data_IF_379537823899
#
_entry.id   IF_379537823899
#
_cell.length_a   1.000
_cell.length_b   1.000
_cell.length_c   1.000
_cell.angle_alpha   90.00
_cell.angle_beta   90.00
_cell.angle_gamma   90.00
#
_symmetry.space_group_name_H-M   'P 1'
#
loop_
_entity.id
_entity.type
_entity.pdbx_description
1 polymer ?
#
# COMPACT_ATOMS: atom_id res chain seq x y z
N UNK A 1 -13.03 14.73 20.76
CA UNK A 1 -12.72 13.24 21.07
C UNK A 1 -11.52 12.73 20.77
N UNK A 2 -10.85 12.16 21.88
CA UNK A 2 -9.87 11.21 21.20
C UNK A 2 -10.29 9.87 20.53
N UNK A 3 -9.40 9.55 20.03
CA UNK A 3 -9.26 8.43 18.85
C UNK A 3 -8.50 8.13 19.24
N UNK A 4 -8.94 6.74 19.82
CA UNK A 4 -8.33 5.54 20.17
C UNK A 4 -8.14 4.35 19.08
N UNK A 5 -6.93 3.77 19.15
CA UNK A 5 -6.56 2.66 18.09
C UNK A 5 -5.51 1.68 18.48
N UNK A 6 -5.47 0.88 18.77
CA UNK A 6 -4.78 -0.16 18.83
C UNK A 6 -3.78 -1.23 17.54
N UNK A 7 -2.36 -1.44 17.44
CA UNK A 7 -2.29 -1.70 16.83
C UNK A 7 -2.01 -2.78 17.28
N UNK A 8 -1.47 -4.00 16.76
CA UNK A 8 -0.62 -5.28 16.97
C UNK A 8 0.67 -5.40 15.98
N UNK A 9 1.83 -5.77 16.92
CA UNK A 9 2.92 -5.54 15.93
C UNK A 9 4.19 -6.18 16.86
N UNK A 10 4.82 -7.03 15.90
CA UNK A 10 5.68 -7.93 16.08
C UNK A 10 7.04 -6.95 16.03
N UNK A 11 8.12 -7.35 16.89
CA UNK A 11 9.64 -6.48 16.74
C UNK A 11 9.94 -6.41 15.63
N UNK A 12 9.81 -7.18 14.65
CA UNK A 12 10.63 -7.81 13.11
C UNK A 12 9.90 -6.44 12.60
N UNK A 13 8.58 -5.96 13.06
CA UNK A 13 7.57 -5.42 12.38
C UNK A 13 7.64 -3.12 12.46
N UNK A 14 8.41 -3.41 13.33
CA UNK A 14 9.02 -1.99 13.44
C UNK A 14 9.13 -0.55 12.74
N UNK A 15 9.78 -0.94 11.29
CA UNK A 15 9.38 0.09 10.74
C UNK A 15 7.87 0.17 9.90
N UNK A 16 7.04 -1.11 9.52
CA UNK A 16 5.76 -0.83 9.21
C UNK A 16 4.80 -0.24 10.49
N UNK A 17 5.51 -0.22 11.35
CA UNK A 17 4.08 -0.19 12.47
C UNK A 17 4.98 1.33 12.48
N UNK A 18 6.21 2.34 13.19
CA UNK A 18 6.47 3.73 12.71
C UNK A 18 6.16 4.26 11.33
N UNK A 19 5.70 3.63 10.45
CA UNK A 19 5.02 3.88 8.82
C UNK A 19 3.36 3.80 8.89
N UNK A 20 2.48 3.02 9.68
CA UNK A 20 1.10 3.10 9.91
C UNK A 20 1.35 4.73 11.28
N UNK A 21 1.79 4.71 12.02
CA UNK A 21 1.56 5.91 12.97
C UNK A 21 2.19 6.91 12.86
N UNK A 22 2.80 7.22 11.34
CA UNK A 22 3.61 8.23 10.59
C UNK A 22 2.13 8.60 9.86
N UNK A 23 1.27 7.83 8.89
CA UNK A 23 0.35 8.27 8.14
C UNK A 23 -0.92 8.29 8.89
N UNK A 24 -1.23 7.99 10.46
CA UNK A 24 -2.44 8.13 10.97
C UNK A 24 -2.06 9.86 11.79
N UNK A 25 -0.97 10.18 12.05
CA UNK A 25 -0.65 10.80 13.33
C UNK A 25 -0.75 12.27 11.83
N UNK A 26 0.02 11.88 11.06
CA UNK A 26 -0.31 13.21 9.60
C UNK A 26 -1.58 13.59 9.26
N UNK A 27 -2.77 12.79 10.11
CA UNK A 27 -3.76 13.10 9.47
C UNK A 27 -4.97 13.56 10.39
N UNK A 28 -4.38 12.92 11.52
CA UNK A 28 -5.44 12.90 12.74
C UNK A 28 -4.92 13.72 14.13
N UNK A 29 -5.77 14.31 14.46
CA UNK A 29 -4.93 14.85 16.13
C UNK A 29 -6.05 13.94 17.01
N UNK A 30 -5.40 14.26 18.62
CA UNK A 30 -6.06 13.59 19.61
C UNK A 30 -6.57 12.13 19.54
N UNK A 31 -5.04 11.75 19.57
CA UNK A 31 -4.78 9.86 19.48
C UNK A 31 -4.38 9.30 20.44
N UNK A 32 -4.46 7.88 20.37
CA UNK A 32 -4.37 7.46 21.25
C UNK A 32 -3.53 5.66 20.82
N UNK A 33 -2.38 5.49 20.84
CA UNK A 33 -2.06 4.36 20.26
C UNK A 33 -1.69 3.53 21.48
N UNK A 34 -2.38 2.39 21.27
CA UNK A 34 -2.12 1.02 22.17
C UNK A 34 -1.57 -0.13 21.53
N UNK A 35 0.07 0.11 21.88
CA UNK A 35 0.54 -0.87 20.70
C UNK A 35 0.61 -2.26 21.50
N UNK A 36 0.09 -3.10 21.09
CA UNK A 36 0.24 -4.54 21.53
C UNK A 36 1.07 -5.49 20.73
N UNK A 37 2.41 -5.57 21.84
CA UNK A 37 3.27 -6.25 20.92
C UNK A 37 4.47 -7.81 21.67
N UNK A 38 4.89 -8.07 21.10
CA UNK A 38 5.59 -9.37 21.41
C UNK A 38 7.26 -9.23 21.72
N UNK A 39 7.69 -8.14 22.14
CA UNK A 39 8.95 -7.59 22.58
C UNK A 39 9.52 -6.20 22.52
N UNK A 40 9.11 -5.72 21.62
CA UNK A 40 9.38 -3.96 21.50
C UNK A 40 9.92 -2.84 22.52
N UNK A 41 11.46 -3.11 22.51
CA UNK A 41 11.74 -2.25 23.81
C UNK A 41 11.33 -1.29 24.35
N UNK A 42 11.53 -0.76 25.87
CA UNK A 42 11.11 0.33 26.31
C UNK A 42 11.72 1.25 26.26
N UNK A 43 12.85 1.41 25.40
CA UNK A 43 13.58 2.78 24.81
C UNK A 43 12.90 2.88 23.49
N UNK A 44 12.49 2.41 22.60
CA UNK A 44 11.90 2.60 21.73
C UNK A 44 10.85 3.26 21.64
N UNK A 45 9.91 3.06 22.84
CA UNK A 45 8.48 3.51 23.39
C UNK A 45 9.26 4.94 23.81
N UNK A 46 10.26 5.42 25.07
CA UNK A 46 10.47 6.29 25.18
C UNK A 46 11.13 7.48 24.52
N UNK A 47 11.86 6.83 22.94
CA UNK A 47 12.03 7.99 22.15
C UNK A 47 10.58 8.48 21.25
N UNK A 48 9.77 7.28 20.61
CA UNK A 48 8.33 7.55 19.93
C UNK A 48 7.86 8.37 20.97
N UNK A 49 7.31 8.46 22.32
CA UNK A 49 7.00 9.63 23.09
C UNK A 49 7.79 10.53 23.41
N UNK A 50 8.97 10.83 23.70
CA UNK A 50 9.81 11.93 23.25
C UNK A 50 9.56 13.11 21.61
N UNK A 51 9.33 12.13 21.05
CA UNK A 51 8.91 13.18 19.41
C UNK A 51 7.23 13.21 19.16
N UNK A 52 6.70 12.71 20.08
CA UNK A 52 5.59 13.25 20.22
C UNK A 52 5.02 14.05 21.16
N UNK A 53 6.26 14.44 21.72
CA UNK A 53 5.51 15.10 23.63
C UNK A 53 4.93 16.65 22.93
N UNK A 54 5.09 16.82 21.44
CA UNK A 54 4.46 18.20 21.52
C UNK A 54 2.88 18.25 20.76
N UNK A 55 3.12 16.91 20.45
CA UNK A 55 1.66 16.76 19.71
C UNK A 55 0.79 16.11 20.98
N UNK A 56 -0.62 16.32 20.35
CA UNK A 56 -1.91 15.43 21.24
C UNK A 56 -2.07 14.21 20.90
N UNK A 57 -0.72 13.62 20.47
CA UNK A 57 -0.40 11.61 20.75
C UNK A 57 -0.31 11.18 21.87
N UNK A 58 -0.62 10.38 22.31
CA UNK A 58 -0.37 9.42 23.46
C UNK A 58 -0.18 7.64 23.05
N UNK A 59 0.91 7.48 23.10
CA UNK A 59 1.17 5.90 23.17
C UNK A 59 1.39 5.40 24.62
N UNK A 60 0.71 3.94 24.51
CA UNK A 60 0.63 2.98 25.71
C UNK A 60 1.34 1.66 24.79
N UNK A 61 2.24 1.38 25.76
CA UNK A 61 2.83 -0.62 25.65
C UNK A 61 1.73 -1.10 25.94
N UNK A 62 1.46 -2.07 25.37
CA UNK A 62 0.65 -3.37 25.45
C UNK A 62 1.57 -4.88 25.72
N UNK A 63 2.39 -5.24 26.52
CA UNK A 63 3.52 -6.45 26.19
C UNK A 63 2.59 -7.57 26.00
N UNK A 64 2.35 -7.72 25.29
CA UNK A 64 1.84 -9.82 24.73
C UNK A 64 2.92 -10.70 25.27
N UNK A 65 1.44 -11.83 26.12
CA UNK A 65 2.41 -13.12 26.45
C UNK A 65 3.18 -13.52 25.56
N UNK A 66 4.41 -14.14 25.61
CA UNK A 66 4.34 -15.20 24.29
C UNK A 66 3.94 -15.95 23.11
N UNK A 67 3.21 -16.80 24.05
CA UNK A 67 2.43 -17.80 23.50
C UNK A 67 1.26 -16.99 22.72
N UNK A 68 0.32 -15.90 23.13
CA UNK A 68 -0.57 -14.94 22.24
C UNK A 68 -0.06 -14.19 21.19
N UNK A 69 1.27 -13.83 21.63
CA UNK A 69 2.14 -12.90 20.06
C UNK A 69 2.27 -13.79 19.03
N UNK A 70 2.32 -15.34 19.68
CA UNK A 70 2.68 -16.33 17.99
C UNK A 70 1.18 -16.73 17.03
N UNK A 71 0.09 -16.19 17.06
CA UNK A 71 -0.47 -16.60 17.13
C UNK A 71 -1.12 -16.02 15.38
N UNK A 72 -1.47 -16.78 15.02
CA UNK A 72 -1.66 -15.80 14.13
C UNK A 72 -3.28 -15.58 13.85
N UNK A 73 -4.16 -15.78 14.53
CA UNK A 73 -5.41 -15.89 14.94
C UNK A 73 -5.66 -14.64 16.16
N UNK A 74 -5.50 -13.04 15.64
CA UNK A 74 -6.08 -12.30 16.72
C UNK A 74 -6.32 -12.59 17.96
N UNK A 75 -5.92 -13.11 18.98
CA UNK A 75 -6.61 -13.28 20.42
C UNK A 75 -7.21 -12.17 21.03
N UNK A 76 -6.66 -11.02 20.46
CA UNK A 76 -6.57 -9.99 20.85
C UNK A 76 -7.88 -8.78 20.98
N UNK A 77 -9.19 -9.80 20.53
CA UNK A 77 -10.57 -8.78 21.07
C UNK A 77 -10.60 -9.26 22.40
N UNK A 78 -9.99 -10.10 23.23
CA UNK A 78 -9.94 -10.48 24.58
C UNK A 78 -9.38 -9.59 25.87
N UNK A 79 -8.09 -9.77 25.03
CA UNK A 79 -6.86 -8.76 26.07
C UNK A 79 -6.70 -7.65 26.33
N UNK A 80 -7.73 -6.88 25.54
CA UNK A 80 -7.30 -5.39 25.59
C UNK A 80 -8.33 -4.76 25.71
N UNK A 81 -9.31 -5.27 26.79
CA UNK A 81 -10.82 -4.56 27.29
C UNK A 81 -10.15 -4.34 28.40
N UNK A 82 -9.09 -4.52 29.05
CA UNK A 82 -8.72 -4.58 30.44
C UNK A 82 -7.60 -3.61 30.25
N UNK A 83 -7.50 -3.01 29.13
CA UNK A 83 -5.79 -1.95 28.72
C UNK A 83 -6.72 -0.60 28.05
N UNK A 84 -7.80 -0.76 27.44
CA UNK A 84 -8.28 0.38 26.84
C UNK A 84 -9.77 1.04 27.70
N UNK A 85 -9.62 2.68 27.66
CA UNK A 85 -10.58 3.19 28.46
C UNK A 85 -11.14 3.67 27.38
N UNK A 86 -11.12 4.13 26.27
CA UNK A 86 -12.09 4.59 25.74
C UNK A 86 -13.00 3.71 24.55
N UNK A 87 -14.58 3.92 24.25
CA UNK A 87 -15.40 3.59 24.24
C UNK A 87 -15.43 2.72 22.96
N UNK A 88 -14.40 3.86 21.99
CA UNK A 88 -14.52 3.36 20.80
C UNK A 88 -13.17 3.37 20.19
N UNK A 89 -12.58 2.19 19.71
CA UNK A 89 -11.76 2.06 19.13
C UNK A 89 -11.46 0.98 17.95
N UNK A 90 -10.83 1.32 17.12
CA UNK A 90 -10.13 1.02 15.95
C UNK A 90 -9.04 0.42 16.07
N UNK A 91 -8.96 -1.06 15.66
CA UNK A 91 -7.75 -2.00 15.42
C UNK A 91 -7.59 -1.92 13.83
N UNK A 92 -6.41 -1.47 13.83
CA UNK A 92 -5.09 -1.33 12.46
C UNK A 92 -3.94 -2.25 12.72
N UNK A 93 -3.45 -3.00 11.53
CA UNK A 93 -2.44 -4.13 10.85
C UNK A 93 -1.28 -2.41 10.73
N UNK A 94 -0.06 -3.01 11.29
CA UNK A 94 1.29 -2.27 10.64
C UNK A 94 1.56 -2.74 9.32
N UNK A 95 1.05 -3.15 8.41
CA UNK A 95 0.67 -3.47 7.17
C UNK A 95 -0.02 -2.67 5.97
N UNK A 96 -0.80 -1.35 7.11
CA UNK A 96 -1.70 -0.43 6.67
C UNK A 96 -1.32 0.97 6.57
N UNK A 97 -1.37 1.52 6.06
CA UNK A 97 -1.93 3.42 5.43
C UNK A 97 -2.91 3.57 5.94
N UNK A 98 -2.67 5.10 6.62
CA UNK A 98 -4.09 6.04 6.56
C UNK A 98 -3.69 7.09 5.84
N UNK A 99 -4.56 7.56 4.96
CA UNK A 99 -4.55 8.88 3.85
C UNK A 99 -5.00 10.00 4.15
N UNK A 100 -5.95 9.88 5.24
CA UNK A 100 -6.92 10.77 5.46
C UNK A 100 -7.28 11.23 6.88
N UNK A 101 -8.61 12.24 7.46
CA UNK A 101 -9.12 12.16 8.73
C UNK A 101 -10.05 10.82 8.85
N UNK A 102 -9.57 10.43 10.12
CA UNK A 102 -10.59 8.95 10.78
C UNK A 102 -11.63 9.32 11.24
N UNK A 103 -11.93 10.91 11.33
CA UNK A 103 -13.32 11.62 12.33
C UNK A 103 -14.48 10.44 11.65
N UNK A 104 -14.80 11.05 10.63
CA UNK A 104 -15.53 10.43 10.14
C UNK A 104 -16.33 9.03 10.30
N UNK A 105 -15.02 7.68 10.24
CA UNK A 105 -15.51 6.67 10.88
C UNK A 105 -15.18 6.65 12.52
N UNK A 106 -15.09 7.13 13.02
CA UNK A 106 -15.24 7.02 14.79
C UNK A 106 -16.43 7.93 15.25
N UNK A 107 -17.50 8.56 14.29
CA UNK A 107 -18.53 8.90 14.13
C UNK A 107 -20.03 7.91 13.93
N UNK A 108 -19.26 6.98 12.91
CA UNK A 108 -20.35 6.06 12.75
C UNK A 108 -20.60 4.76 14.48
N UNK A 109 -21.53 4.30 14.18
CA UNK A 109 -21.95 3.47 15.47
C UNK A 109 -21.28 1.72 14.40
N UNK A 110 -20.47 1.60 14.63
CA UNK A 110 -19.39 1.18 14.13
C UNK A 110 -19.80 -0.81 14.91
N UNK A 111 -20.51 -0.93 15.95
CA UNK A 111 -20.63 -2.40 16.62
C UNK A 111 -19.30 -2.77 16.91
N UNK A 112 -18.99 -3.91 17.00
CA UNK A 112 -17.91 -4.90 17.03
C UNK A 112 -16.95 -5.58 16.00
N UNK A 113 -17.19 -5.28 14.87
CA UNK A 113 -16.47 -5.60 13.43
C UNK A 113 -17.06 -4.70 12.58
N UNK A 114 -15.80 -3.85 12.30
CA UNK A 114 -15.49 -3.13 10.95
C UNK A 114 -14.95 -3.98 10.09
N UNK A 115 -14.89 -4.33 8.91
CA UNK A 115 -14.17 -4.93 7.79
C UNK A 115 -14.46 -4.13 6.94
N UNK A 116 -13.41 -3.11 6.77
CA UNK A 116 -13.24 -2.25 5.61
C UNK A 116 -12.53 -2.71 4.53
N UNK A 117 -13.11 -2.35 3.47
CA UNK A 117 -12.69 -3.39 2.11
C UNK A 117 -11.31 -3.28 1.28
N UNK A 118 -10.89 -4.31 0.82
CA UNK A 118 -9.61 -4.07 0.25
C UNK A 118 -9.10 -3.34 -0.90
N UNK A 119 -7.65 -2.92 -1.41
CA UNK A 119 -7.39 -3.15 -2.85
C UNK A 119 -7.12 -4.33 -3.82
N UNK A 120 -7.57 -5.22 -4.54
CA UNK A 120 -7.33 -6.29 -4.86
C UNK A 120 -6.22 -6.64 -5.56
N UNK A 121 -5.43 -7.35 -5.17
CA UNK A 121 -4.77 -8.67 -6.14
C UNK A 121 -5.30 -9.88 -6.23
N UNK A 122 -5.96 -10.25 -7.81
CA UNK A 122 -6.44 -11.74 -7.45
C UNK A 122 -5.51 -12.29 -7.35
N UNK A 123 -5.70 -13.83 -6.96
CA UNK A 123 -4.83 -14.57 -7.28
C UNK A 123 -4.76 -15.17 -8.48
N UNK A 124 -3.99 -15.90 -9.49
CA UNK A 124 -4.10 -16.51 -10.86
C UNK A 124 -4.66 -17.64 -10.55
N UNK A 125 -4.81 -18.46 -9.32
CA UNK A 125 -5.47 -19.72 -9.53
C UNK A 125 -6.62 -19.89 -8.73
N UNK A 126 -7.68 -19.42 -8.96
CA UNK A 126 -9.17 -19.56 -9.10
C UNK A 126 -9.89 -20.25 -8.03
N UNK A 127 -8.97 -19.98 -7.10
CA UNK A 127 -9.97 -20.67 -5.44
C UNK A 127 -9.61 -19.88 -4.06
N UNK A 128 -10.77 -18.96 -4.13
CA UNK A 128 -10.99 -17.93 -3.59
C UNK A 128 -11.98 -17.19 -2.92
N UNK A 129 -12.80 -17.51 -2.20
CA UNK A 129 -13.72 -17.16 -1.81
C UNK A 129 -13.24 -15.21 -1.23
N UNK A 130 -14.02 -14.63 -1.44
CA UNK A 130 -13.36 -13.02 -1.56
C UNK A 130 -12.86 -12.81 -0.16
N UNK A 131 -11.62 -12.94 0.16
CA UNK A 131 -11.50 -12.03 1.41
C UNK A 131 -11.17 -10.57 1.61
N UNK A 132 -12.25 -10.15 2.78
CA UNK A 132 -12.41 -9.09 3.18
C UNK A 132 -11.63 -9.00 3.96
N UNK A 133 -11.43 -7.32 3.82
CA UNK A 133 -10.23 -6.39 4.63
C UNK A 133 -10.83 -6.10 5.89
N UNK A 134 -10.30 -6.54 7.16
CA UNK A 134 -10.76 -6.53 8.36
C UNK A 134 -10.34 -5.68 9.48
N UNK A 135 -10.73 -4.44 9.10
CA UNK A 135 -10.62 -3.47 10.22
C UNK A 135 -11.58 -3.17 11.09
N UNK A 136 -11.28 -4.10 12.38
CA UNK A 136 -12.20 -4.23 13.76
C UNK A 136 -12.44 -2.60 14.47
N UNK A 137 -13.39 -2.60 14.45
CA UNK A 137 -13.94 -1.97 15.39
C UNK A 137 -14.30 -2.59 16.51
N UNK A 138 -14.17 -2.33 17.97
CA UNK A 138 -14.16 -2.51 18.99
C UNK A 138 -14.50 -1.42 20.36
N UNK A 139 -16.11 -1.91 20.90
CA UNK A 139 -16.97 -1.34 21.31
C UNK A 139 -16.29 -2.13 23.06
N UNK A 140 -15.76 -1.13 24.08
CA UNK A 140 -15.50 -1.41 25.24
C UNK A 140 -16.84 -1.11 25.86
N UNK A 141 -17.20 -2.55 26.71
CA UNK A 141 -18.40 -2.22 27.50
C UNK A 141 -17.85 -1.21 28.77
N UNK A 142 -18.75 -0.08 29.35
CA UNK A 142 -18.62 0.27 30.55
C UNK A 142 -18.63 -1.02 31.53
N UNK A 143 -18.38 -1.84 31.78
CA UNK A 143 -18.22 -2.73 33.13
C UNK A 143 -16.97 -2.17 34.07
N UNK A 144 -18.11 -2.10 35.03
CA UNK A 144 -17.41 -1.34 36.30
C UNK A 144 -15.49 -1.17 36.57
N UNK A 145 -15.05 -0.44 36.39
CA UNK A 145 -13.45 -0.43 36.80
C UNK A 145 -13.39 -1.07 38.17
N UNK A 146 -13.66 -2.62 38.40
CA UNK A 146 -12.85 -3.01 39.59
C UNK A 146 -11.30 -2.47 39.26
N UNK A 147 -11.49 -2.28 40.17
CA UNK A 147 -9.86 -0.99 40.18
C UNK A 147 -8.26 -2.17 40.23
N UNK A 148 -8.34 -2.47 39.58
CA UNK A 148 -6.51 -2.83 39.20
C UNK A 148 -5.74 -1.68 39.01
N UNK A 149 -4.56 -1.03 39.38
CA UNK A 149 -3.74 -0.39 39.19
C UNK A 149 -3.09 -1.16 38.06
N UNK A 150 -3.26 -1.00 36.86
CA UNK A 150 -2.41 -1.34 35.43
C UNK A 150 -1.02 -0.76 35.74
N UNK A 151 -1.02 0.44 36.44
CA UNK A 151 0.78 0.92 36.25
C UNK A 151 1.39 0.38 36.70
N UNK A 152 1.33 -0.99 37.04
CA UNK A 152 2.76 -1.78 37.61
C UNK A 152 2.93 -3.44 36.65
N UNK A 153 3.76 -3.55 36.17
CA UNK A 153 4.40 -4.62 35.96
C UNK A 153 3.05 -5.63 35.49
N UNK A 154 3.34 -5.80 33.75
CA UNK A 154 2.89 -7.13 33.57
C UNK A 154 1.60 -7.65 34.16
N UNK A 155 0.54 -7.55 33.64
CA UNK A 155 -1.21 -7.80 33.96
C UNK A 155 -1.11 -9.39 32.84
N UNK A 156 -0.20 -9.33 31.82
CA UNK A 156 -0.13 -10.47 31.79
C UNK A 156 0.18 -11.73 31.63
N UNK A 157 0.95 -11.71 33.61
CA UNK A 157 1.23 -12.68 34.22
C UNK A 157 0.05 -12.73 35.17
N UNK A 158 -0.91 -12.22 35.47
CA UNK A 158 -1.86 -11.96 36.17
C UNK A 158 -3.39 -12.62 35.58
N UNK A 159 -3.44 -12.63 34.46
CA UNK A 159 -4.85 -13.21 34.30
C UNK A 159 -4.56 -14.77 33.10
N UNK A 160 -6.07 -15.46 33.62
CA UNK A 160 -5.68 -16.83 32.82
C UNK A 160 -6.15 -16.58 31.64
N UNK A 161 -5.34 -17.18 30.34
CA UNK A 161 -5.37 -17.00 28.88
C UNK A 161 -6.60 -17.96 28.56
N UNK A 162 -7.13 -18.84 29.24
CA UNK A 162 -8.69 -19.21 28.71
C UNK A 162 -9.79 -18.36 29.32
N UNK A 163 -9.00 -17.60 30.11
CA UNK A 163 -10.33 -16.59 31.20
C UNK A 163 -10.86 -15.34 29.92
N UNK A 164 -9.28 -14.96 29.40
CA UNK A 164 -9.48 -14.01 28.38
C UNK A 164 -10.68 -14.30 27.12
N UNK A 165 -9.73 -15.84 26.82
CA UNK A 165 -10.84 -16.46 25.10
C UNK A 165 -12.01 -16.36 25.48
N UNK A 166 -12.50 -16.66 26.94
CA UNK A 166 -13.83 -16.28 27.14
C UNK A 166 -14.98 -15.09 26.63
N UNK A 167 -14.42 -13.93 26.63
CA UNK A 167 -15.46 -13.15 26.12
C UNK A 167 -16.55 -13.23 25.18
N UNK A 168 -17.36 -12.50 25.33
CA UNK A 168 -18.52 -12.58 24.38
C UNK A 168 -18.43 -12.45 23.02
N UNK A 169 -18.48 -13.21 22.40
CA UNK A 169 -18.65 -12.34 20.97
C UNK A 169 -19.68 -12.52 20.37
N UNK A 170 -20.43 -10.63 20.67
CA UNK A 170 -21.59 -10.19 19.99
C UNK A 170 -21.76 -10.16 18.40
N UNK A 171 -22.80 -10.79 18.44
CA UNK A 171 -22.95 -10.76 16.77
C UNK A 171 -23.47 -9.52 16.28
N UNK A 172 -22.28 -8.90 15.37
CA UNK A 172 -22.37 -7.49 14.77
C UNK A 172 -22.27 -7.48 13.52
N UNK A 173 -23.23 -8.18 12.42
CA UNK A 173 -22.22 -8.41 10.92
C UNK A 173 -23.82 -7.66 9.93
N UNK A 174 -22.60 -5.96 9.68
CA UNK A 174 -22.75 -5.14 8.69
C UNK A 174 -21.72 -5.34 7.80
N UNK A 175 -22.44 -6.15 6.82
CA UNK A 175 -21.45 -5.70 5.44
C UNK A 175 -20.75 -4.84 4.53
N UNK A 176 -20.06 -4.31 4.47
CA UNK A 176 -19.48 -3.19 4.28
C UNK A 176 -19.95 -2.89 2.55
N UNK A 177 -20.27 -4.35 1.55
CA UNK A 177 -20.61 -4.52 0.20
C UNK A 177 -21.66 -3.47 -0.33
N UNK A 178 -22.38 -3.07 0.98
CA UNK A 178 -23.35 -1.80 0.50
C UNK A 178 -22.84 -0.15 1.05
N UNK A 179 -21.54 -0.67 2.02
CA UNK A 179 -21.57 1.17 2.23
C UNK A 179 -20.57 1.75 1.12
N UNK A 180 -21.19 2.46 -0.08
CA UNK A 180 -20.11 3.02 -0.67
C UNK A 180 -18.38 3.76 0.36
N UNK A 181 -17.82 3.12 0.17
CA UNK A 181 -16.91 3.52 0.38
C UNK A 181 -16.55 5.19 0.40
N UNK A 182 -16.41 6.46 1.45
CA UNK A 182 -15.91 7.49 0.72
C UNK A 182 -14.98 7.06 0.19
N UNK A 183 -14.61 7.56 -0.95
CA UNK A 183 -13.19 7.56 -1.57
C UNK A 183 -12.66 8.92 -1.28
N UNK A 184 -11.16 8.85 -0.42
CA UNK A 184 -10.68 9.99 0.04
C UNK A 184 -10.78 10.77 -1.15
N UNK A 185 -10.31 12.45 -1.39
CA UNK A 185 -10.35 12.79 -2.90
C UNK A 185 -9.31 12.68 -3.46
N UNK A 186 -8.31 11.80 -3.54
CA UNK A 186 -7.17 10.95 -4.54
C UNK A 186 -6.52 10.06 -4.14
N UNK A 187 -6.36 9.24 -2.66
CA UNK A 187 -6.18 7.92 -2.70
C UNK A 187 -7.46 7.27 -1.62
N UNK A 188 -7.91 5.81 -1.47
CA UNK A 188 -8.47 5.38 -0.42
C UNK A 188 -7.87 5.63 1.03
N UNK A 189 -8.91 5.73 1.89
CA UNK A 189 -8.99 6.44 3.21
C UNK A 189 -7.76 5.62 4.01
N UNK A 190 -8.13 4.11 3.90
CA UNK A 190 -6.69 3.18 4.02
C UNK A 190 -6.75 2.22 3.09
N UNK A 191 -5.41 1.88 3.22
CA UNK A 191 -4.68 1.30 2.17
C UNK A 191 -4.04 0.65 3.00
N UNK A 192 -4.79 -1.15 2.80
CA UNK A 192 -4.18 -2.27 3.80
C UNK A 192 -3.07 -3.15 2.64
N UNK A 193 -2.35 -3.40 2.79
CA UNK A 193 -1.23 -4.07 1.97
C UNK A 193 -1.29 -5.62 2.09
N UNK A 194 -2.66 -6.18 2.10
CA UNK A 194 -2.87 -7.72 2.74
C UNK A 194 -2.97 -8.53 1.51
N UNK A 195 -1.38 -8.40 1.09
CA UNK A 195 -0.90 -9.63 0.39
C UNK A 195 0.53 -9.70 0.63
N UNK A 196 0.95 -11.27 -0.10
CA UNK A 196 2.64 -11.84 0.06
C UNK A 196 2.92 -10.90 -0.23
N UNK A 197 2.75 -10.31 -1.51
CA UNK A 197 3.73 -8.96 -1.77
C UNK A 197 3.72 -7.73 -0.80
N UNK A 198 4.61 -6.97 -0.24
CA UNK A 198 4.82 -5.99 0.59
C UNK A 198 5.65 -4.83 0.34
N UNK A 199 4.75 -3.29 0.16
CA UNK A 199 5.18 -2.19 -0.67
C UNK A 199 7.01 -1.68 -0.12
N UNK A 200 7.49 -2.39 1.43
CA UNK A 200 9.16 -2.20 1.19
C UNK A 200 9.78 -3.39 0.60
N UNK A 201 9.34 -4.09 -0.42
CA UNK A 201 10.22 -5.67 -0.56
C UNK A 201 10.64 -5.07 -2.14
N UNK A 202 11.74 -5.81 -2.31
CA UNK A 202 12.31 -5.06 -3.70
C UNK A 202 11.82 -5.45 -5.08
N UNK A 203 11.01 -6.65 -4.67
CA UNK A 203 11.29 -7.70 -6.26
C UNK A 203 9.80 -7.32 -6.81
N UNK A 204 8.35 -6.69 -6.10
CA UNK A 204 7.42 -6.52 -7.06
C UNK A 204 6.50 -5.31 -6.86
N UNK A 205 6.22 -5.03 -7.80
CA UNK A 205 4.99 -3.84 -7.53
C UNK A 205 4.05 -4.18 -6.50
N UNK A 206 3.76 -3.19 -5.95
CA UNK A 206 2.01 -3.64 -5.30
C UNK A 206 1.36 -2.17 -5.76
N UNK A 207 0.04 -2.10 -5.75
CA UNK A 207 -0.66 -0.73 -5.70
C UNK A 207 -0.12 0.26 -4.71
N UNK A 208 -0.13 1.45 -4.91
CA UNK A 208 0.20 2.05 -3.91
C UNK A 208 1.74 2.21 -3.00
N UNK A 209 2.20 1.68 -3.81
CA UNK A 209 3.92 1.03 -3.13
C UNK A 209 4.16 2.28 -2.87
N UNK A 210 4.73 3.68 -3.61
CA UNK A 210 5.00 4.96 -3.20
C UNK A 210 4.23 5.86 -2.66
N UNK A 211 2.78 5.50 -1.84
CA UNK A 211 2.63 6.10 -0.85
C UNK A 211 2.77 5.69 0.20
N UNK A 212 3.20 3.67 0.33
CA UNK A 212 4.08 3.61 1.79
C UNK A 212 4.98 4.35 1.83
N UNK A 213 6.10 4.40 1.05
CA UNK A 213 7.08 5.02 0.88
C UNK A 213 7.61 6.40 1.68
N UNK A 214 6.46 7.44 1.05
CA UNK A 214 6.10 8.55 0.90
C UNK A 214 5.99 8.63 2.88
N UNK A 215 5.18 7.93 3.72
CA UNK A 215 4.98 7.90 4.78
C UNK A 215 6.36 7.19 5.68
N UNK A 216 6.59 6.01 5.46
CA UNK A 216 7.74 5.59 5.63
C UNK A 216 9.16 6.56 5.30
N UNK A 217 9.79 7.66 4.87
CA UNK A 217 10.40 8.47 4.70
C UNK A 217 10.17 9.53 5.11
N UNK A 218 8.77 10.14 5.46
CA UNK A 218 8.57 11.21 6.58
C UNK A 218 9.42 11.09 7.42
N UNK A 219 9.87 12.28 8.01
CA UNK A 219 10.57 12.43 9.60
C UNK A 219 9.77 12.84 10.37
N UNK A 220 9.78 12.66 11.61
CA UNK A 220 9.23 12.53 12.68
C UNK A 220 8.74 14.25 13.26
N UNK A 221 9.62 15.09 13.09
CA UNK A 221 9.70 16.21 13.40
C UNK A 221 8.57 17.11 12.38
N UNK A 222 8.46 16.26 10.62
CA UNK A 222 7.51 16.95 9.76
C UNK A 222 6.19 16.46 10.05
N UNK A 223 5.77 15.47 11.19
CA UNK A 223 4.61 15.19 11.02
C UNK A 223 3.62 16.54 12.20
N UNK A 224 3.88 17.63 12.58
CA UNK A 224 3.66 18.81 13.16
C UNK A 224 2.85 19.52 11.90
N UNK A 225 2.60 19.45 10.47
CA UNK A 225 1.77 20.22 9.82
C UNK A 225 0.74 18.90 9.65
N UNK A 226 -0.31 19.60 9.81
CA UNK A 226 -1.26 18.45 9.81
C UNK A 226 -2.05 18.47 8.36
N UNK A 227 -2.42 17.84 7.45
CA UNK A 227 -2.80 17.75 6.18
C UNK A 227 -4.07 16.91 6.41
N UNK A 228 -5.09 17.45 6.05
CA UNK A 228 -6.91 16.62 6.21
C UNK A 228 -6.39 15.37 4.98
N UNK A 229 -5.70 15.13 3.79
CA UNK A 229 -6.25 14.48 2.91
C UNK A 229 -4.78 14.33 2.70
N UNK A 230 -3.70 12.99 1.99
CA UNK A 230 -2.69 13.12 1.18
C UNK A 230 -2.50 13.78 -0.73
N UNK A 231 -1.78 14.25 -1.19
CA UNK A 231 -2.35 15.04 -2.92
C UNK A 231 -1.47 14.04 -3.18
N UNK A 232 -1.64 13.73 -4.75
CA UNK A 232 -0.96 12.91 -5.67
C UNK A 232 0.94 14.09 -5.70
N UNK A 233 1.01 14.79 -5.82
CA UNK A 233 1.83 15.76 -5.91
C UNK A 233 2.98 15.51 -4.34
N UNK A 234 2.26 14.95 -3.70
CA UNK A 234 3.40 14.89 -2.64
C UNK A 234 4.11 13.41 -2.87
N UNK A 235 3.56 12.56 -3.13
CA UNK A 235 4.33 10.84 -3.76
C UNK A 235 4.39 11.23 -4.74
N UNK A 236 4.22 12.38 -5.92
CA UNK A 236 5.00 11.91 -7.19
C UNK A 236 6.63 12.17 -6.95
N UNK A 237 7.00 12.93 -6.23
CA UNK A 237 8.17 13.05 -6.03
C UNK A 237 8.87 12.03 -5.35
N UNK A 238 8.74 10.89 -5.63
CA UNK A 238 8.81 9.24 -4.43
C UNK A 238 9.12 8.19 -6.12
N UNK A 239 8.40 8.65 -7.41
CA UNK A 239 8.79 7.57 -8.32
C UNK A 239 10.35 7.25 -8.57
N UNK A 240 10.45 6.14 -8.93
CA UNK A 240 12.16 6.30 -8.77
C UNK A 240 12.71 7.08 -10.89
N UNK A 241 11.52 7.28 -11.27
CA UNK A 241 11.69 8.07 -13.14
C UNK A 241 10.34 9.30 -13.19
N UNK A 242 11.17 10.04 -14.02
CA UNK A 242 10.54 11.23 -13.94
C UNK A 242 9.86 10.84 -15.69
N UNK A 243 9.57 9.44 -16.05
CA UNK A 243 9.36 9.04 -17.77
C UNK A 243 9.37 7.82 -17.40
N UNK A 244 8.32 7.18 -17.43
CA UNK A 244 8.02 5.24 -17.48
C UNK A 244 7.24 4.84 -18.86
N UNK A 245 8.29 3.81 -19.61
CA UNK A 245 7.50 3.01 -20.20
C UNK A 245 7.00 1.52 -19.37
N UNK A 246 5.93 1.19 -20.32
CA UNK A 246 5.34 -0.03 -19.71
C UNK A 246 4.96 -1.38 -20.95
N UNK A 247 5.24 -2.34 -20.51
CA UNK A 247 5.32 -3.42 -21.54
C UNK A 247 4.38 -4.38 -20.39
N UNK A 248 3.41 -4.69 -21.38
CA UNK A 248 2.73 -6.03 -20.53
C UNK A 248 2.61 -7.33 -21.21
N UNK A 249 3.27 -8.82 -20.84
CA UNK A 249 3.70 -9.54 -21.24
C UNK A 249 3.09 -11.26 -21.41
N UNK A 250 2.84 -12.25 -21.72
CA UNK A 250 2.88 -13.49 -21.12
C UNK A 250 3.98 -14.17 -21.78
N UNK A 251 5.43 -13.43 -22.49
CA UNK A 251 6.23 -13.84 -22.08
C UNK A 251 7.11 -13.45 -21.93
N UNK A 252 8.68 -14.04 -22.22
CA UNK A 252 9.94 -13.46 -21.75
C UNK A 252 10.70 -12.95 -23.01
N UNK A 253 10.38 -13.23 -23.98
CA UNK A 253 11.01 -12.64 -25.12
C UNK A 253 10.40 -11.46 -25.95
N UNK A 254 11.33 -10.08 -24.70
CA UNK A 254 10.92 -8.77 -25.23
C UNK A 254 11.88 -8.41 -26.03
N UNK A 255 11.50 -7.53 -27.01
CA UNK A 255 12.44 -7.45 -28.31
C UNK A 255 13.33 -5.89 -28.21
N UNK A 256 14.53 -6.38 -28.19
CA UNK A 256 15.07 -5.19 -27.57
C UNK A 256 15.34 -4.36 -26.37
N UNK A 257 14.58 -5.16 -24.94
CA UNK A 257 14.44 -4.55 -23.86
C UNK A 257 15.59 -4.15 -22.85
N UNK A 258 16.25 -4.94 -22.87
CA UNK A 258 17.76 -5.24 -22.60
C UNK A 258 18.44 -3.85 -22.72
N UNK A 259 18.66 -3.92 -24.23
CA UNK A 259 19.29 -2.74 -25.14
C UNK A 259 18.75 -1.06 -24.47
N UNK A 260 17.53 -0.93 -24.83
CA UNK A 260 16.67 -0.24 -24.05
C UNK A 260 16.83 0.60 -22.75
N UNK A 261 16.82 -0.71 -21.93
CA UNK A 261 17.27 -0.20 -20.49
C UNK A 261 18.86 0.39 -20.44
N UNK A 262 19.59 -0.13 -21.15
CA UNK A 262 20.95 0.30 -21.22
C UNK A 262 20.75 1.93 -21.83
N UNK A 263 20.55 1.75 -22.77
CA UNK A 263 20.90 3.62 -23.37
C UNK A 263 19.75 4.62 -23.02
N UNK A 264 18.80 3.86 -22.67
CA UNK A 264 18.16 5.31 -21.27
C UNK A 264 17.88 4.96 -19.81
N UNK A 265 18.73 4.70 -19.43
CA UNK A 265 19.03 4.82 -17.98
C UNK A 265 18.03 5.67 -16.95
N UNK A 266 17.89 7.13 -17.37
CA UNK A 266 16.96 7.89 -16.70
C UNK A 266 15.55 6.90 -16.83
N UNK A 267 15.29 6.38 -18.06
CA UNK A 267 13.28 6.14 -18.31
C UNK A 267 13.45 4.81 -17.38
N UNK A 268 12.36 4.73 -16.71
CA UNK A 268 11.98 3.22 -15.90
C UNK A 268 11.45 2.38 -17.28
N UNK A 269 11.41 1.42 -16.93
CA UNK A 269 11.04 0.75 -18.06
C UNK A 269 9.90 -0.81 -16.78
N UNK A 270 8.73 -0.49 -16.55
CA UNK A 270 7.76 -1.82 -15.90
C UNK A 270 7.50 -2.49 -16.90
N UNK A 271 8.02 -3.79 -16.63
CA UNK A 271 7.40 -5.13 -17.29
C UNK A 271 6.07 -5.80 -16.13
N UNK A 272 5.08 -5.94 -16.75
CA UNK A 272 4.24 -6.23 -16.28
C UNK A 272 3.76 -7.54 -17.01
N UNK A 273 3.30 -8.36 -15.67
CA UNK A 273 2.76 -10.00 -16.78
C UNK A 273 1.45 -10.60 -15.56
N UNK A 274 0.32 -10.58 -15.93
CA UNK A 274 -0.56 -11.63 -15.64
C UNK A 274 0.18 -12.87 -14.90
N UNK A 275 0.92 -13.60 -14.85
CA UNK A 275 1.46 -14.92 -14.60
C UNK A 275 2.73 -14.45 -13.73
N UNK A 276 3.29 -15.61 -13.33
CA UNK A 276 4.50 -15.63 -12.69
C UNK A 276 5.71 -14.94 -13.80
N UNK A 277 6.57 -14.27 -12.98
CA UNK A 277 8.18 -13.92 -14.22
C UNK A 277 9.03 -14.97 -14.12
N UNK A 278 9.48 -14.85 -16.05
CA UNK A 278 10.62 -16.21 -15.41
C UNK A 278 12.19 -15.61 -14.94
N UNK A 279 13.24 -16.84 -14.95
CA UNK A 279 14.26 -16.50 -14.83
C UNK A 279 14.98 -15.23 -15.65
N UNK A 280 14.99 -15.47 -16.87
CA UNK A 280 15.03 -14.67 -18.21
C UNK A 280 14.37 -13.08 -17.48
N UNK A 281 13.90 -12.66 -17.64
CA UNK A 281 13.53 -11.38 -16.84
C UNK A 281 13.90 -10.65 -15.69
N UNK A 282 13.63 -11.82 -14.45
CA UNK A 282 14.57 -11.38 -13.57
C UNK A 282 16.33 -11.10 -13.57
N UNK A 283 16.66 -11.94 -14.56
CA UNK A 283 17.74 -11.37 -14.71
C UNK A 283 18.00 -9.98 -15.19
N UNK A 284 17.13 -9.03 -15.71
CA UNK A 284 17.21 -8.00 -16.20
C UNK A 284 16.88 -7.12 -14.91
N UNK A 285 16.72 -7.26 -13.92
CA UNK A 285 17.12 -6.29 -12.09
C UNK A 285 18.01 -6.54 -12.03
N UNK A 286 19.32 -6.41 -12.57
CA UNK A 286 20.79 -5.75 -13.16
C UNK A 286 20.56 -4.54 -13.42
N UNK A 287 19.42 -4.34 -14.26
CA UNK A 287 19.39 -2.46 -14.54
C UNK A 287 18.50 -1.88 -13.72
N UNK A 288 19.17 -0.77 -13.23
CA UNK A 288 18.32 0.02 -11.66
C UNK A 288 16.92 0.57 -12.42
N UNK A 289 16.96 0.68 -14.10
CA UNK A 289 15.86 1.19 -14.42
C UNK A 289 14.70 0.10 -14.90
N UNK A 290 14.66 -0.89 -14.78
CA UNK A 290 13.83 -1.96 -14.97
C UNK A 290 13.08 -2.43 -14.00
N UNK A 291 11.96 -2.40 -13.16
CA UNK A 291 11.08 -2.75 -12.26
C UNK A 291 9.97 -4.18 -12.97
N UNK A 292 9.75 -5.32 -12.18
CA UNK A 292 9.29 -6.21 -12.61
C UNK A 292 7.48 -6.10 -11.71
N UNK A 293 7.22 -6.78 -12.59
CA UNK A 293 5.10 -6.86 -11.98
C UNK A 293 4.72 -7.94 -12.13
N UNK A 294 4.58 -9.29 -11.68
CA UNK A 294 4.32 -10.10 -11.98
C UNK A 294 3.08 -10.05 -11.01
N UNK A 295 1.82 -11.00 -11.60
CA UNK A 295 0.34 -11.37 -11.27
C UNK A 295 -0.60 -10.60 -11.26
N UNK A 296 -0.22 -9.05 -12.64
CA UNK A 296 -0.95 -7.82 -12.77
C UNK A 296 -2.03 -8.96 -13.62
N UNK A 297 -3.39 -9.06 -12.88
CA UNK A 297 -4.72 -8.67 -13.81
C UNK A 297 -5.02 -7.72 -14.07
N UNK A 298 -5.96 -8.07 -15.54
CA UNK A 298 -6.70 -6.55 -15.95
C UNK A 298 -7.46 -6.10 -15.59
N UNK A 299 -8.28 -6.84 -15.01
CA UNK A 299 -9.10 -6.23 -13.77
C UNK A 299 -8.58 -5.62 -12.23
N UNK A 300 -7.20 -5.84 -12.25
CA UNK A 300 -6.31 -5.14 -10.68
C UNK A 300 -6.44 -4.18 -11.02
N UNK A 301 -6.33 -2.99 -9.36
CA UNK A 301 -6.23 -1.70 -9.10
C UNK A 301 -4.57 -1.62 -9.69
N UNK A 302 -3.76 -2.27 -9.68
CA UNK A 302 -2.05 -2.10 -10.14
C UNK A 302 -2.60 -1.49 -11.43
N UNK A 303 -2.97 -2.59 -12.24
CA UNK A 303 -2.87 -2.23 -13.73
C UNK A 303 -3.96 -1.27 -14.49
N UNK A 304 -4.70 -0.73 -13.42
CA UNK A 304 -5.39 0.61 -13.59
C UNK A 304 -4.38 1.85 -13.07
N UNK A 305 -3.42 1.92 -12.07
CA UNK A 305 -2.55 2.32 -11.59
C UNK A 305 -1.47 2.92 -12.20
N UNK A 306 -0.73 1.59 -13.03
CA UNK A 306 0.10 1.24 -14.13
C UNK A 306 -0.53 1.88 -15.26
N UNK A 307 -1.20 1.43 -15.99
CA UNK A 307 -2.15 2.49 -17.30
C UNK A 307 -2.28 3.71 -17.00
N UNK A 308 -2.15 4.37 -15.62
CA UNK A 308 -2.52 6.04 -15.01
C UNK A 308 -1.18 7.15 -15.31
N UNK A 309 -0.05 6.06 -14.34
CA UNK A 309 1.31 6.42 -14.66
C UNK A 309 2.06 6.23 -15.50
N UNK A 310 1.85 5.24 -16.77
CA UNK A 310 2.92 5.20 -17.57
C UNK A 310 2.98 6.01 -18.72
N UNK A 311 3.63 6.52 -19.16
CA UNK A 311 4.27 7.63 -19.93
C UNK A 311 3.85 7.41 -21.45
N UNK A 312 4.15 5.81 -21.21
CA UNK A 312 4.52 5.79 -23.11
C UNK A 312 3.73 3.96 -22.73
N UNK A 313 3.54 3.08 -23.86
CA UNK A 313 3.29 1.74 -24.00
C UNK A 313 4.57 0.90 -25.26
N UNK A 314 4.87 0.32 -24.71
CA UNK A 314 6.24 -0.40 -26.00
C UNK A 314 5.50 -2.07 -25.84
N UNK A 315 4.88 -2.06 -27.24
CA UNK A 315 4.52 -2.92 -27.68
C UNK A 315 5.95 -3.94 -28.55
N UNK A 316 6.41 -4.42 -27.56
CA UNK A 316 7.76 -5.32 -28.13
C UNK A 316 7.19 -6.47 -27.64
N UNK A 317 6.46 -7.20 -26.83
CA UNK A 317 6.45 -8.69 -26.69
C UNK A 317 6.00 -9.54 -27.46
N UNK A 318 6.87 -10.52 -27.95
CA UNK A 318 6.42 -11.78 -29.01
C UNK A 318 5.37 -12.29 -28.48
N UNK A 319 4.79 -12.87 -29.46
CA UNK A 319 3.63 -13.79 -29.79
C UNK A 319 2.42 -13.00 -29.50
N UNK A 320 1.34 -13.82 -28.29
CA UNK A 320 0.01 -12.96 -28.60
C UNK A 320 0.00 -11.42 -27.87
N UNK A 321 -1.05 -11.11 -28.60
CA UNK A 321 -1.25 -9.74 -27.18
C UNK A 321 -2.10 -10.09 -25.69
N UNK A 322 -1.25 -9.61 -24.81
CA UNK A 322 -2.08 -10.02 -23.41
C UNK A 322 -3.66 -9.09 -23.38
N UNK A 323 -4.56 -9.73 -23.89
CA UNK A 323 -5.87 -9.53 -23.80
C UNK A 323 -6.15 -8.13 -25.02
N UNK A 324 -6.19 -6.95 -24.28
CA UNK A 324 -6.44 -5.71 -25.18
C UNK A 324 -5.82 -4.45 -24.69
N UNK A 325 -4.76 -5.19 -24.00
CA UNK A 325 -3.79 -4.05 -23.66
C UNK A 325 -3.51 -2.94 -24.37
N UNK A 326 -3.24 -2.86 -26.07
CA UNK A 326 -2.68 -2.05 -26.88
C UNK A 326 -3.84 -0.88 -26.94
N UNK A 327 -4.99 -1.63 -27.14
CA UNK A 327 -6.46 -0.53 -27.14
C UNK A 327 -7.20 -0.05 -25.54
N UNK A 328 -6.72 -0.54 -25.25
CA UNK A 328 -6.77 0.14 -23.66
C UNK A 328 -5.70 1.33 -23.54
N UNK A 329 -4.32 1.04 -23.76
CA UNK A 329 -3.17 2.37 -23.61
C UNK A 329 -3.62 3.22 -24.79
N UNK A 330 -4.37 3.27 -25.74
CA UNK A 330 -4.42 4.27 -26.89
C UNK A 330 -5.68 4.85 -26.40
N UNK A 331 -6.93 4.22 -25.60
CA UNK A 331 -7.72 4.64 -25.01
C UNK A 331 -7.65 5.93 -24.06
N UNK A 332 -6.10 5.41 -23.35
CA UNK A 332 -5.98 5.87 -21.77
C UNK A 332 -4.85 7.60 -22.74
N UNK A 333 -5.21 7.73 -24.34
CA UNK A 333 -4.09 8.72 -25.00
C UNK A 333 -2.78 8.46 -24.99
N UNK A 334 -2.12 7.63 -24.26
CA UNK A 334 -0.85 7.01 -24.08
C UNK A 334 -0.21 7.03 -25.81
N UNK A 335 1.38 7.09 -25.80
CA UNK A 335 1.81 7.19 -27.05
C UNK A 335 2.19 5.80 -26.97
N UNK A 336 1.81 5.03 -28.47
CA UNK A 336 2.63 3.62 -28.43
C UNK A 336 3.72 3.44 -29.64
N UNK A 337 4.40 2.44 -29.17
CA UNK A 337 5.96 2.38 -29.95
C UNK A 337 5.47 0.75 -29.90
N UNK A 338 5.86 0.20 -31.43
CA UNK A 338 6.08 -1.18 -31.44
C UNK A 338 7.34 -1.33 -32.55
N UNK A 339 8.02 -2.32 -32.71
CA UNK A 339 8.56 -2.79 -33.74
C UNK A 339 7.32 -3.98 -34.83
N UNK A 340 8.45 -3.55 -36.25
CA UNK A 340 7.46 -4.31 -37.00
C UNK A 340 6.75 -5.51 -37.08
N UNK A 341 7.42 -6.48 -36.39
CA UNK A 341 7.48 -8.08 -36.08
C UNK A 341 6.63 -7.94 -34.56
N UNK A 342 6.35 -7.05 -33.74
CA UNK A 342 5.91 -7.40 -32.42
C UNK A 342 4.64 -6.60 -32.63
N UNK A 343 4.23 -5.66 -33.54
CA UNK A 343 2.89 -4.70 -33.59
C UNK A 343 1.64 -5.65 -33.51
N UNK A 344 1.02 -5.47 -32.45
CA UNK A 344 -0.56 -5.82 -32.30
C UNK A 344 -1.88 -5.13 -33.05
N UNK A 345 -2.13 -5.53 -33.66
CA UNK A 345 -3.39 -4.39 -34.17
C UNK A 345 -3.10 -3.48 -34.32
N UNK A 346 -4.00 -2.37 -35.37
CA UNK A 346 -3.69 -1.02 -35.35
C UNK A 346 -4.17 0.29 -34.34
N UNK A 347 -3.87 1.09 -33.79
CA UNK A 347 -4.22 1.78 -33.13
C UNK A 347 -3.42 2.92 -32.67
N UNK A 348 -2.88 3.29 -33.99
CA UNK A 348 -1.79 4.80 -34.06
C UNK A 348 -0.34 4.52 -32.92
N UNK A 349 -0.05 3.58 -33.80
CA UNK A 349 1.56 2.44 -32.99
C UNK A 349 2.35 3.59 -33.89
N UNK A 350 3.67 4.16 -33.23
CA UNK A 350 4.45 4.47 -33.86
C UNK A 350 5.62 3.01 -34.33
N UNK A 351 5.70 2.98 -35.31
CA UNK A 351 6.21 1.26 -35.72
C UNK A 351 8.07 1.48 -36.42
N UNK A 352 8.54 1.07 -35.56
CA UNK A 352 10.23 1.06 -36.32
C UNK A 352 10.75 -0.35 -36.69
N UNK A 353 11.49 -0.33 -37.46
CA UNK A 353 12.51 -1.64 -37.60
C UNK A 353 13.48 -1.94 -36.73
N UNK A 354 13.28 -3.36 -36.24
CA UNK A 354 14.38 -3.96 -35.12
C UNK A 354 15.92 -3.70 -35.63
N UNK A 355 16.08 -3.49 -37.12
CA UNK A 355 17.46 -3.16 -37.38
C UNK A 355 18.00 -1.86 -37.11
N UNK A 356 17.01 -0.97 -36.73
CA UNK A 356 17.26 0.74 -36.34
C UNK A 356 16.02 0.92 -35.06
N UNK A 357 16.81 0.86 -34.03
CA UNK A 357 16.71 0.36 -32.22
C UNK A 357 16.72 2.19 -32.17
N UNK A 358 17.76 2.12 -32.82
CA UNK A 358 18.22 4.17 -32.41
C UNK A 358 16.93 4.87 -32.68
N UNK A 359 16.49 4.75 -33.71
CA UNK A 359 15.14 5.48 -34.07
C UNK A 359 13.86 5.13 -32.84
N UNK A 360 13.76 4.33 -32.39
CA UNK A 360 12.97 3.87 -31.05
C UNK A 360 13.44 4.69 -29.91
N UNK A 361 14.94 4.43 -29.54
CA UNK A 361 15.86 5.23 -28.83
C UNK A 361 15.35 6.97 -28.55
N UNK A 362 15.42 7.36 -29.72
CA UNK A 362 15.33 9.69 -30.24
C UNK A 362 14.08 9.68 -30.07
N UNK A 363 13.20 8.65 -30.48
CA UNK A 363 12.19 8.73 -30.29
C UNK A 363 11.11 8.52 -28.77
N UNK A 364 11.65 8.01 -28.18
CA UNK A 364 11.84 8.31 -26.66
C UNK A 364 11.83 9.42 -25.83
N UNK A 365 13.59 9.67 -26.47
CA UNK A 365 13.94 10.45 -25.44
C UNK A 365 13.44 12.41 -25.54
N UNK A 366 12.84 12.17 -27.11
CA UNK A 366 12.24 13.46 -27.52
C UNK A 366 10.44 13.19 -26.59
N UNK A 367 10.11 12.20 -26.67
CA UNK A 367 8.85 12.09 -25.70
C UNK A 367 8.40 12.47 -23.99
N UNK A 368 9.76 11.94 -23.56
CA UNK A 368 10.26 12.69 -22.05
C UNK A 368 10.89 14.18 -22.06
N UNK A 369 10.96 14.61 -23.22
CA UNK A 369 11.18 16.11 -22.90
C UNK A 369 10.06 17.02 -23.42
N UNK A 370 9.27 16.46 -24.38
CA UNK A 370 8.25 16.56 -24.82
C UNK A 370 6.81 16.60 -22.92
N UNK A 371 7.23 15.70 -22.47
CA UNK A 371 6.51 15.49 -21.33
C UNK A 371 6.73 16.70 -20.03
N UNK A 372 7.82 16.97 -19.92
CA UNK A 372 9.02 17.61 -19.00
C UNK A 372 8.53 19.50 -19.32
N UNK A 373 8.17 19.33 -20.98
CA UNK A 373 8.13 21.05 -21.04
C UNK A 373 6.42 20.95 -20.80
N UNK A 374 6.20 20.19 -20.36
CA UNK A 374 4.28 20.10 -21.16
C UNK A 374 4.24 20.45 -19.29
N UNK A 375 4.61 19.58 -18.29
CA UNK A 375 4.38 19.77 -16.62
C UNK A 375 5.18 21.27 -16.38
N UNK A 376 5.51 22.07 -16.97
CA UNK A 376 6.20 23.28 -16.64
C UNK A 376 5.78 24.30 -17.49
N UNK A 377 4.44 23.96 -18.38
CA UNK A 377 3.51 24.92 -18.86
C UNK A 377 4.32 25.32 -20.13
N UNK A 378 5.04 24.51 -20.65
CA UNK A 378 5.21 25.05 -22.07
C UNK A 378 4.99 24.62 -23.18
N UNK A 379 4.21 25.23 -24.23
CA UNK A 379 3.66 24.55 -25.14
C UNK A 379 3.93 24.37 -26.54
N UNK A 380 4.36 23.47 -27.45
CA UNK A 380 4.51 23.87 -29.07
C UNK A 380 3.43 23.75 -29.17
N UNK A 381 2.49 25.60 -29.62
CA UNK A 381 1.80 25.66 -30.63
C UNK A 381 1.88 25.01 -32.02
#
# INVERSE_FOLDING_TARGET
MKKALIVVAQVKQIQELETLMKSVILHNQNLHFYIAHDGIAKQWFTKVRKRLARMAVEVTSVRLPENLAQLEVSPFRYTLDHYVVEENVLLLSPDMVVTTDLGPIFKKDLGNVLTISNVQNQDPQGAGVGDRLKVVSHHVPKVAHDSYSLLGDNVADKVDIASLMKGKKRKGKESLSDVEMEKGPVYPIIIHYDTPYKPWDELRLVPYQAVWWYYANLAWDELVATSPFLLEKQVESLSNYDFVGWVYTYSDELLHLETLARELPNIGFVIAAPTEISATLMNLLVYPNITLAPGVARDSLLYDEIVREADFYLDINNYAEVGTVVADMAAAGKPILAFEETKHGDYGQKIFSPDNLFLMIETIRHLEVDSLLFSIGINHQ
#
